data_IF_919691473946
#
_entry.id   IF_919691473946
#
_cell.length_a   1.000
_cell.length_b   1.000
_cell.length_c   1.000
_cell.angle_alpha   90.00
_cell.angle_beta   90.00
_cell.angle_gamma   90.00
#
_symmetry.space_group_name_H-M   'P 1'
#
loop_
_entity.id
_entity.type
_entity.pdbx_description
1 polymer ?
#
# COMPACT_ATOMS: atom_id res chain seq x y z
N UNK A 1 2.62 -34.01 -38.98
CA UNK A 1 3.08 -32.21 -39.79
C UNK A 1 2.22 -31.66 -39.56
N UNK A 2 1.18 -31.38 -39.20
CA UNK A 2 2.23 -30.02 -38.05
C UNK A 2 1.17 -29.75 -37.25
N UNK A 3 0.55 -29.99 -35.18
CA UNK A 3 1.19 -29.00 -34.49
C UNK A 3 0.32 -27.48 -34.64
N UNK A 4 -0.11 -27.00 -33.62
CA UNK A 4 -0.73 -25.77 -33.41
C UNK A 4 -2.23 -25.35 -32.78
N UNK A 5 -2.06 -26.03 -31.34
CA UNK A 5 -2.18 -25.46 -30.55
C UNK A 5 -3.51 -24.81 -29.65
N UNK A 6 -4.02 -24.84 -28.60
CA UNK A 6 -5.51 -24.83 -28.08
C UNK A 6 -5.68 -23.75 -27.37
N UNK A 7 -7.40 -23.56 -27.85
CA UNK A 7 -8.14 -22.66 -26.80
C UNK A 7 -7.72 -22.25 -25.95
N UNK A 8 -7.27 -20.69 -25.58
CA UNK A 8 -7.49 -19.81 -24.51
C UNK A 8 -8.23 -19.53 -23.89
N UNK A 9 -9.27 -20.29 -23.41
CA UNK A 9 -10.78 -20.66 -22.47
C UNK A 9 -10.52 -21.78 -21.61
N UNK A 10 -9.88 -21.80 -20.68
CA UNK A 10 -9.65 -22.46 -19.59
C UNK A 10 -8.38 -22.25 -18.92
N UNK A 11 -8.63 -20.94 -17.81
CA UNK A 11 -7.68 -21.02 -16.41
C UNK A 11 -8.08 -20.24 -15.65
N UNK A 12 -10.01 -19.95 -15.03
CA UNK A 12 -10.31 -19.15 -13.95
C UNK A 12 -9.88 -20.47 -12.88
N UNK A 13 -9.41 -20.65 -12.01
CA UNK A 13 -9.15 -21.29 -10.78
C UNK A 13 -7.83 -20.76 -10.00
N UNK A 14 -7.88 -20.25 -9.08
CA UNK A 14 -7.08 -20.19 -7.89
C UNK A 14 -5.77 -20.64 -7.84
N UNK A 15 -4.93 -19.84 -8.31
CA UNK A 15 -3.59 -19.43 -7.26
C UNK A 15 -3.12 -18.21 -7.20
N UNK A 16 -3.65 -17.37 -5.89
CA UNK A 16 -2.58 -16.54 -5.90
C UNK A 16 -1.36 -16.37 -6.47
N UNK A 17 -1.58 -15.27 -7.27
CA UNK A 17 -0.49 -14.44 -8.33
C UNK A 17 0.08 -13.66 -7.56
N UNK A 18 0.91 -14.73 -6.22
CA UNK A 18 1.77 -14.04 -5.86
C UNK A 18 3.49 -14.60 -6.71
N UNK A 19 3.23 -13.41 -7.86
CA UNK A 19 4.49 -13.16 -7.78
C UNK A 19 5.12 -12.67 -6.20
N UNK A 20 5.98 -13.69 -6.31
CA UNK A 20 6.52 -13.13 -4.48
C UNK A 20 8.01 -12.32 -4.99
N UNK A 21 7.31 -10.61 -4.68
CA UNK A 21 7.79 -9.56 -4.54
C UNK A 21 8.81 -9.70 -3.23
N UNK A 22 10.59 -10.57 -3.67
CA UNK A 22 11.64 -10.99 -2.87
C UNK A 22 11.55 -10.02 -1.60
N UNK A 23 10.89 -8.72 -1.79
CA UNK A 23 11.48 -7.78 -0.46
C UNK A 23 9.94 -7.98 -0.08
N UNK A 24 9.25 -8.84 0.99
CA UNK A 24 8.25 -8.58 1.45
C UNK A 24 8.31 -7.44 2.93
N UNK A 25 8.07 -6.16 2.36
CA UNK A 25 8.45 -5.19 3.58
C UNK A 25 6.99 -4.61 4.20
N UNK A 26 6.74 -4.72 5.11
CA UNK A 26 5.22 -4.25 5.81
C UNK A 26 4.70 -3.19 4.84
N UNK A 27 3.67 -3.49 4.32
CA UNK A 27 2.69 -2.28 3.63
C UNK A 27 2.66 -1.18 4.04
N UNK A 28 2.39 -0.67 5.24
CA UNK A 28 1.74 -0.14 6.08
C UNK A 28 2.46 1.24 6.12
N UNK A 29 2.90 2.79 5.98
CA UNK A 29 2.81 3.61 6.71
C UNK A 29 2.42 4.79 7.59
N UNK A 30 3.24 4.94 8.76
CA UNK A 30 2.29 5.44 9.58
C UNK A 30 2.74 7.29 9.12
N UNK A 31 1.80 8.16 9.07
CA UNK A 31 2.41 9.75 9.06
C UNK A 31 1.15 10.36 9.88
N UNK A 32 2.05 11.42 10.29
CA UNK A 32 1.16 12.41 11.33
C UNK A 32 0.42 13.10 10.90
N UNK A 33 -0.80 13.18 11.93
CA UNK A 33 -2.00 14.21 11.79
C UNK A 33 -1.66 15.36 12.43
N UNK A 34 -1.84 17.04 11.68
CA UNK A 34 -1.81 16.86 10.31
C UNK A 34 -0.19 16.51 9.27
N UNK A 35 -0.48 16.40 8.05
CA UNK A 35 0.58 16.23 7.76
C UNK A 35 0.67 16.75 6.06
N UNK A 36 1.47 16.92 5.15
CA UNK A 36 1.30 17.38 3.36
C UNK A 36 0.42 16.75 2.81
N UNK A 37 -0.55 17.63 2.11
CA UNK A 37 -1.89 17.05 1.71
C UNK A 37 -1.57 15.96 0.75
N UNK A 38 0.19 16.37 -0.07
CA UNK A 38 0.50 15.12 -1.26
C UNK A 38 0.84 13.67 -0.50
N UNK A 39 0.85 13.88 0.74
CA UNK A 39 1.26 12.29 1.38
C UNK A 39 0.35 10.73 1.27
N UNK A 40 -0.90 11.52 1.52
CA UNK A 40 -1.44 10.26 1.11
C UNK A 40 -1.49 9.83 -0.37
N UNK A 41 -1.59 10.59 -1.51
CA UNK A 41 -1.75 10.39 -2.52
C UNK A 41 -0.28 9.40 -2.95
N UNK A 42 0.68 10.07 -2.70
CA UNK A 42 2.17 9.38 -3.08
C UNK A 42 2.32 8.02 -2.48
N UNK A 43 2.00 7.64 -1.67
CA UNK A 43 2.01 5.94 -0.60
C UNK A 43 1.27 5.25 -0.91
N UNK A 44 -0.42 5.79 -1.67
CA UNK A 44 -1.06 4.87 -2.14
C UNK A 44 -0.82 4.46 -3.33
N UNK A 45 0.00 5.56 -4.31
CA UNK A 45 0.07 5.28 -5.42
C UNK A 45 1.70 4.13 -5.83
N UNK A 46 2.38 4.63 -4.61
CA UNK A 46 3.83 3.51 -3.85
C UNK A 46 2.94 1.69 -3.51
N UNK A 47 1.43 1.73 -3.85
CA UNK A 47 1.20 0.46 -3.03
C UNK A 47 1.12 0.45 -1.56
N UNK A 48 1.22 1.64 -0.72
CA UNK A 48 1.90 1.46 0.54
C UNK A 48 0.14 1.85 0.72
N UNK A 49 -0.47 1.11 2.29
CA UNK A 49 -1.21 1.20 2.90
C UNK A 49 -0.84 2.54 3.94
N UNK A 50 -1.93 3.53 4.28
CA UNK A 50 -1.12 4.76 5.29
C UNK A 50 -2.20 4.86 6.67
N UNK A 51 -1.16 5.22 7.49
CA UNK A 51 -2.29 5.22 8.51
C UNK A 51 -1.94 6.30 9.27
N UNK A 52 -2.33 7.21 10.01
CA UNK A 52 -2.19 8.45 11.16
C UNK A 52 -1.67 8.02 12.56
N UNK A 53 -1.24 9.19 12.52
CA UNK A 53 -0.29 8.88 13.93
C UNK A 53 -1.05 10.87 14.61
N UNK A 54 -1.16 10.87 15.93
CA UNK A 54 -1.13 11.70 16.92
C UNK A 54 0.21 12.32 16.84
N UNK A 55 0.28 13.92 16.29
CA UNK A 55 1.09 14.49 16.27
C UNK A 55 1.17 16.06 16.47
N UNK A 56 0.34 17.00 16.08
CA UNK A 56 -0.12 18.45 16.64
C UNK A 56 -1.11 18.49 18.09
N UNK A 57 -1.12 19.00 18.59
CA UNK A 57 -1.93 19.81 19.82
C UNK A 57 -2.15 21.05 19.49
N UNK A 58 -3.53 21.46 18.82
CA UNK A 58 -3.95 22.46 18.56
C UNK A 58 -3.66 23.79 19.82
N UNK A 59 -3.94 23.25 20.95
CA UNK A 59 -3.90 24.34 22.19
C UNK A 59 -2.59 24.97 22.16
N UNK A 60 -1.37 24.21 22.06
CA UNK A 60 0.23 24.38 22.44
C UNK A 60 0.80 25.28 21.46
N UNK A 61 -0.14 24.56 20.12
CA UNK A 61 0.69 24.71 18.53
C UNK A 61 1.79 23.96 18.75
N UNK A 62 1.85 22.57 19.83
CA UNK A 62 2.99 21.99 19.91
C UNK A 62 3.24 20.50 19.27
N UNK A 63 4.21 19.47 19.81
CA UNK A 63 3.83 18.35 19.62
C UNK A 63 2.66 17.34 21.16
N UNK A 64 2.18 16.92 20.33
CA UNK A 64 0.92 15.81 21.27
C UNK A 64 1.83 14.29 21.51
N UNK A 65 2.96 14.10 22.72
CA UNK A 65 3.51 13.55 23.29
C UNK A 65 2.41 12.59 24.10
N UNK A 66 1.85 12.96 24.78
CA UNK A 66 0.58 12.10 25.70
C UNK A 66 -0.15 11.12 24.30
N UNK A 67 -0.20 11.60 23.56
CA UNK A 67 -0.94 11.07 22.44
C UNK A 67 -1.60 10.43 22.30
#
# INVERSE_FOLDING_TARGET
MVEGYKDEKKMVNEADGAAVDRRRMKRTIYIPRPTWGNHPKVFSIAGLAVEYYRYYEPNTRGLDFQG
#
